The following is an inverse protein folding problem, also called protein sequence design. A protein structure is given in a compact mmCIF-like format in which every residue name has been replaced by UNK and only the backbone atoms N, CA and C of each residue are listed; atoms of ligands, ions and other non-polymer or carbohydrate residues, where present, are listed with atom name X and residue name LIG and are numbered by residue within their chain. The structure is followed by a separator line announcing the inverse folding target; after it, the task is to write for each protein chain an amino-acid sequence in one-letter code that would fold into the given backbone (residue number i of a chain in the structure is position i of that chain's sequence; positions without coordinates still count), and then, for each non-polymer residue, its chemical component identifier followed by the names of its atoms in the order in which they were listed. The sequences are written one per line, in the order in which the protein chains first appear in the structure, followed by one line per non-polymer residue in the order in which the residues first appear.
data_IF_023493629902
#
_entry.id   IF_023493629902
#
_cell.length_a   1.000
_cell.length_b   1.000
_cell.length_c   1.000
_cell.angle_alpha   90.00
_cell.angle_beta   90.00
_cell.angle_gamma   90.00
#
_symmetry.space_group_name_H-M   'P 1'
#
loop_
_entity.id
_entity.type
_entity.pdbx_description
1 polymer ?
#
# COMPACT_ATOMS: atom_id res chain seq x y z
N UNK A 1 32.78 -22.21 48.77
CA UNK A 1 32.90 -22.44 47.55
C UNK A 1 31.87 -22.33 46.59
N UNK A 2 32.03 -21.23 45.47
CA UNK A 2 31.05 -21.30 44.48
C UNK A 2 29.75 -21.07 43.98
N UNK A 3 29.23 -19.78 43.55
CA UNK A 3 28.18 -19.14 42.81
C UNK A 3 27.67 -19.51 42.26
N UNK A 4 25.95 -20.44 42.15
CA UNK A 4 25.04 -20.59 40.56
C UNK A 4 23.98 -19.45 40.64
N UNK A 5 24.15 -18.17 40.58
CA UNK A 5 23.56 -17.56 38.98
C UNK A 5 22.76 -18.62 38.60
N UNK A 6 21.61 -17.71 38.10
CA UNK A 6 20.06 -18.53 37.44
C UNK A 6 19.63 -16.97 36.67
N UNK A 7 19.90 -17.19 34.97
CA UNK A 7 19.89 -16.12 34.19
C UNK A 7 18.55 -15.50 33.83
N UNK A 8 18.13 -14.23 34.56
CA UNK A 8 16.57 -14.25 33.99
C UNK A 8 17.24 -13.88 32.17
N UNK A 9 15.93 -14.18 31.76
CA UNK A 9 16.07 -14.61 30.50
C UNK A 9 15.36 -13.34 29.75
N UNK A 10 16.09 -12.61 29.51
CA UNK A 10 15.21 -11.13 28.51
C UNK A 10 14.91 -11.19 27.11
N UNK A 11 13.59 -11.53 27.03
CA UNK A 11 12.98 -11.54 26.05
C UNK A 11 13.42 -10.07 25.06
N UNK A 12 13.80 -10.04 24.45
CA UNK A 12 13.96 -8.55 23.68
C UNK A 12 13.18 -8.91 22.14
N UNK A 13 11.89 -8.64 22.48
CA UNK A 13 11.65 -7.94 21.72
C UNK A 13 11.99 -6.96 20.43
N UNK A 14 12.18 -7.02 19.36
CA UNK A 14 12.53 -6.48 18.20
C UNK A 14 11.71 -5.94 17.51
N UNK A 15 11.34 -4.48 17.96
CA UNK A 15 10.08 -3.61 17.66
C UNK A 15 11.02 -3.08 15.93
N UNK A 16 10.62 -3.71 14.75
CA UNK A 16 10.53 -3.29 13.91
C UNK A 16 9.99 -2.09 13.30
N UNK A 17 10.97 -0.89 14.10
CA UNK A 17 10.49 0.40 13.81
C UNK A 17 10.45 0.79 12.04
N UNK A 18 9.21 0.41 11.42
CA UNK A 18 8.60 0.66 10.11
C UNK A 18 8.86 2.25 10.39
N UNK A 19 10.15 2.91 9.85
CA UNK A 19 10.18 4.18 9.33
C UNK A 19 9.54 4.93 8.48
N UNK A 20 8.87 5.76 8.60
CA UNK A 20 7.70 6.55 8.03
C UNK A 20 8.45 7.16 6.65
N UNK A 21 8.09 6.03 5.70
CA UNK A 21 8.26 6.69 4.02
C UNK A 21 7.59 8.21 4.22
N UNK A 22 8.33 8.90 3.72
CA UNK A 22 7.60 10.37 3.68
C UNK A 22 6.57 10.12 2.11
N UNK A 23 5.54 9.45 2.59
CA UNK A 23 4.53 9.01 1.60
C UNK A 23 3.72 10.62 1.02
N UNK A 24 4.31 11.13 0.15
CA UNK A 24 2.89 12.05 -0.43
C UNK A 24 1.42 11.47 0.12
N UNK A 25 0.70 11.94 0.91
CA UNK A 25 -0.43 11.57 1.82
C UNK A 25 -1.38 11.05 0.61
N UNK A 26 -2.00 9.85 1.30
CA UNK A 26 -2.84 9.13 1.27
C UNK A 26 -4.14 10.36 0.53
N UNK A 27 -3.98 11.38 1.04
CA UNK A 27 -5.05 12.14 0.80
C UNK A 27 -4.84 12.90 -0.53
N UNK A 28 -3.99 13.25 -1.14
CA UNK A 28 -3.87 14.09 -2.20
C UNK A 28 -4.68 12.59 -3.57
N UNK A 29 -4.33 11.50 -3.74
CA UNK A 29 -4.60 10.56 -4.16
C UNK A 29 -6.08 10.29 -3.95
N UNK A 30 -6.55 10.47 -2.70
CA UNK A 30 -8.07 10.28 -2.25
C UNK A 30 -8.67 11.87 -3.44
N UNK A 31 -7.91 13.28 -3.46
CA UNK A 31 -8.88 14.55 -3.34
C UNK A 31 -8.41 14.18 -4.94
N UNK A 32 -7.74 13.53 -5.95
CA UNK A 32 -7.65 12.92 -7.58
C UNK A 32 -8.75 11.88 -8.01
N UNK A 33 -9.08 11.10 -7.22
CA UNK A 33 -10.25 9.92 -7.43
C UNK A 33 -11.69 9.95 -6.73
N UNK A 34 -11.77 10.90 -5.61
CA UNK A 34 -13.10 10.46 -5.38
C UNK A 34 -14.09 11.36 -5.54
N UNK A 35 -13.76 11.86 -6.43
CA UNK A 35 -14.61 13.23 -6.98
C UNK A 35 -15.23 12.42 -8.06
N UNK A 36 -14.26 11.94 -8.47
CA UNK A 36 -14.64 11.29 -9.82
C UNK A 36 -14.97 9.74 -10.28
N UNK A 37 -15.12 9.17 -9.34
CA UNK A 37 -15.17 7.84 -8.99
C UNK A 37 -15.85 7.75 -7.65
N UNK A 38 -16.93 8.04 -7.48
CA UNK A 38 -18.13 8.64 -5.99
C UNK A 38 -18.58 7.36 -5.60
N UNK A 39 -18.75 5.99 -6.87
CA UNK A 39 -18.74 4.97 -6.85
C UNK A 39 -17.83 4.04 -6.15
N UNK A 40 -17.14 4.18 -6.15
CA UNK A 40 -15.85 3.71 -5.03
C UNK A 40 -15.75 4.46 -3.73
N UNK A 41 -15.73 3.33 -2.58
CA UNK A 41 -15.40 4.45 -1.06
C UNK A 41 -13.83 4.46 -1.46
N UNK A 42 -13.60 5.23 -0.20
CA UNK A 42 -12.21 6.07 -0.06
C UNK A 42 -11.32 4.96 0.47
N UNK A 43 -11.80 3.58 0.86
CA UNK A 43 -11.34 2.41 1.45
C UNK A 43 -10.72 1.75 0.24
N UNK A 44 -11.51 1.42 -0.28
CA UNK A 44 -11.72 0.59 -2.00
C UNK A 44 -10.55 1.49 -3.01
N UNK A 45 -10.36 2.74 -2.49
CA UNK A 45 -9.44 3.53 -3.29
C UNK A 45 -8.30 2.92 -2.70
N UNK A 46 -7.72 3.38 -1.47
CA UNK A 46 -6.84 3.18 -0.75
C UNK A 46 -5.94 1.95 -0.73
N UNK A 47 -6.90 1.07 -0.54
CA UNK A 47 -6.63 -0.59 -0.84
C UNK A 47 -6.03 -0.80 -2.25
N UNK A 48 -6.47 -0.65 -3.11
CA UNK A 48 -6.18 -0.58 -4.71
C UNK A 48 -4.82 0.05 -4.96
N UNK A 49 -4.77 1.34 -4.37
CA UNK A 49 -3.39 1.98 -4.90
C UNK A 49 -2.24 1.60 -3.69
N UNK A 50 -2.55 1.10 -2.39
CA UNK A 50 -1.49 0.47 -2.22
C UNK A 50 -1.22 -1.40 -2.53
N UNK A 51 -1.93 -1.95 -3.00
CA UNK A 51 -2.15 -3.25 -3.50
C UNK A 51 -1.50 -2.94 -5.05
N UNK A 52 -1.44 -1.60 -5.75
CA UNK A 52 -1.00 -1.26 -7.03
C UNK A 52 0.82 -0.75 -6.64
N UNK A 53 1.20 -0.46 -5.15
CA UNK A 53 2.46 -0.07 -4.97
C UNK A 53 3.20 -0.97 -4.43
N UNK A 54 2.66 -2.42 -3.89
CA UNK A 54 3.12 -3.64 -3.49
C UNK A 54 3.75 -4.30 -4.59
N UNK A 55 2.35 -3.98 -5.78
CA UNK A 55 2.66 -5.21 -6.93
C UNK A 55 3.89 -4.54 -7.42
N UNK A 56 4.12 -3.39 -8.12
CA UNK A 56 4.99 -2.86 -8.73
C UNK A 56 6.56 -2.97 -7.84
N UNK A 57 6.08 -2.65 -6.64
CA UNK A 57 7.41 -3.02 -5.72
C UNK A 57 8.37 -4.72 -5.95
N UNK A 58 7.24 -5.28 -6.51
CA UNK A 58 7.58 -6.55 -6.51
C UNK A 58 7.75 -7.57 -8.01
N UNK A 59 7.90 -6.01 -8.89
CA UNK A 59 8.43 -6.15 -10.11
C UNK A 59 7.17 -6.24 -11.49
N UNK A 60 6.07 -6.09 -10.99
CA UNK A 60 5.13 -5.96 -12.09
C UNK A 60 5.25 -4.61 -13.07
N UNK A 61 4.48 -4.58 -14.28
CA UNK A 61 4.06 -3.75 -15.25
C UNK A 61 2.81 -3.44 -15.04
N UNK A 62 2.80 -1.94 -15.61
CA UNK A 62 1.70 -1.02 -15.90
C UNK A 62 0.40 -2.15 -16.22
N UNK A 63 0.76 -2.95 -17.03
CA UNK A 63 -0.30 -3.56 -17.91
C UNK A 63 -0.86 -4.33 -16.95
N UNK A 64 -0.45 -5.26 -16.27
CA UNK A 64 -0.55 -6.06 -14.70
C UNK A 64 -1.22 -5.64 -13.85
N UNK A 65 -0.58 -4.46 -13.78
CA UNK A 65 -1.43 -3.63 -12.90
C UNK A 65 -2.86 -3.15 -12.72
N UNK A 66 -2.57 -2.47 -13.81
CA UNK A 66 -4.25 -2.53 -14.39
C UNK A 66 -5.11 -3.44 -14.76
N UNK A 67 -4.83 -4.90 -15.14
CA UNK A 67 -5.86 -5.63 -15.23
C UNK A 67 -5.72 -6.43 -13.66
N UNK A 68 -4.89 -6.11 -12.84
CA UNK A 68 -5.37 -6.20 -11.36
C UNK A 68 -6.51 -5.39 -11.05
N UNK A 69 -6.12 -4.02 -10.86
CA UNK A 69 -7.42 -2.64 -10.67
C UNK A 69 -8.41 -3.05 -11.47
N UNK A 70 -8.89 -3.45 -12.56
CA UNK A 70 -9.99 -3.77 -13.04
C UNK A 70 -10.87 -5.22 -12.08
N UNK A 71 -9.60 -6.31 -12.10
CA UNK A 71 -10.29 -7.14 -11.68
C UNK A 71 -11.09 -7.10 -10.43
N UNK A 72 -9.70 -6.16 -9.31
CA UNK A 72 -10.56 -6.39 -7.91
C UNK A 72 -11.65 -5.36 -8.00
N UNK A 73 -11.77 -4.25 -8.62
CA UNK A 73 -12.64 -2.86 -8.32
C UNK A 73 -13.93 -3.60 -9.52
N UNK A 74 -13.93 -3.90 -10.47
CA UNK A 74 -14.85 -4.16 -11.63
C UNK A 74 -14.93 -3.41 -11.97
N UNK A 75 -14.35 -2.11 -12.58
CA UNK A 75 -14.06 -1.21 -13.35
C UNK A 75 -13.85 -1.38 -14.78
N UNK A 76 -13.77 -0.44 -15.68
CA UNK A 76 -13.49 0.03 -16.69
C UNK A 76 -11.89 0.31 -16.72
N UNK A 77 -11.20 -0.57 -18.20
CA UNK A 77 -9.92 -0.42 -18.53
C UNK A 77 -9.28 1.34 -17.97
N UNK A 78 -9.85 2.27 -18.73
CA UNK A 78 -9.40 3.23 -18.52
C UNK A 78 -9.70 4.02 -17.15
N UNK A 79 -10.67 3.61 -16.55
CA UNK A 79 -10.70 3.64 -14.84
C UNK A 79 -9.46 2.95 -13.86
N UNK A 80 -9.36 2.00 -14.45
CA UNK A 80 -8.09 1.14 -13.78
C UNK A 80 -6.96 1.87 -14.25
N UNK A 81 -6.91 2.37 -15.32
CA UNK A 81 -5.32 3.12 -15.58
C UNK A 81 -5.19 4.18 -14.77
N UNK A 82 -6.11 5.10 -14.75
CA UNK A 82 -6.08 6.31 -13.93
C UNK A 82 -6.39 6.00 -12.41
N UNK A 83 -6.47 5.13 -12.22
CA UNK A 83 -6.55 4.41 -10.68
C UNK A 83 -5.00 3.85 -10.53
N UNK A 84 -4.29 2.93 -11.43
CA UNK A 84 -2.91 2.71 -11.29
C UNK A 84 -1.53 4.24 -11.30
N UNK A 85 -2.14 5.07 -12.26
CA UNK A 85 -0.88 6.16 -12.41
C UNK A 85 -1.69 7.22 -11.27
N UNK A 86 -2.11 6.90 -11.09
CA UNK A 86 -2.72 7.72 -9.71
C UNK A 86 -1.66 7.30 -8.42
N UNK A 87 -1.98 5.70 -8.05
CA UNK A 87 -1.15 5.60 -7.36
C UNK A 87 0.38 5.58 -7.60
N UNK A 88 0.88 5.55 -8.67
CA UNK A 88 2.70 5.37 -9.18
C UNK A 88 2.77 6.75 -8.93
N UNK A 89 1.99 7.84 -8.73
CA UNK A 89 2.33 9.26 -8.33
C UNK A 89 2.36 9.75 -6.71
N UNK A 90 1.27 9.29 -6.27
CA UNK A 90 0.88 9.52 -4.74
C UNK A 90 0.82 8.95 -4.11
N UNK A 91 1.35 7.17 -4.19
CA UNK A 91 1.52 6.13 -3.31
C UNK A 91 2.73 5.62 -3.31
N UNK A 92 3.58 4.98 -4.35
CA UNK A 92 5.14 4.39 -4.57
C UNK A 92 5.83 5.49 -4.34
#
# INVERSE_FOLDING_TARGET
MIRIASVVAALIGAVLVSAPTAAATPDEYLLQLQDRYAFLTPQQLLDAGNKVCAAESNGSISPQLTAMVEDDLKVSTNTALEIVSAAEWNIC
#
